data_IF_680443694480
#
_entry.id   IF_680443694480
#
_cell.length_a   1.000
_cell.length_b   1.000
_cell.length_c   1.000
_cell.angle_alpha   90.00
_cell.angle_beta   90.00
_cell.angle_gamma   90.00
#
_symmetry.space_group_name_H-M   'P 1'
#
loop_
_entity.id
_entity.type
_entity.pdbx_description
1 polymer ?
#
# COMPACT_ATOMS: atom_id res chain seq x y z
N UNK A 1 -7.96 -29.51 -25.03
CA UNK A 1 -6.62 -30.60 -24.43
C UNK A 1 -6.90 -30.36 -23.00
N UNK A 2 -6.94 -31.05 -21.90
CA UNK A 2 -7.56 -31.36 -20.66
C UNK A 2 -5.61 -30.63 -19.61
N UNK A 3 -4.96 -31.33 -20.36
CA UNK A 3 -3.29 -31.24 -19.79
C UNK A 3 -2.63 -29.76 -19.25
N UNK A 4 -3.12 -28.85 -20.75
CA UNK A 4 -2.24 -27.96 -21.01
C UNK A 4 -2.99 -26.70 -20.06
N UNK A 5 -4.64 -27.20 -20.27
CA UNK A 5 -5.24 -26.36 -19.26
C UNK A 5 -4.92 -26.46 -17.99
N UNK A 6 -4.56 -27.38 -17.43
CA UNK A 6 -4.41 -28.01 -15.82
C UNK A 6 -3.23 -27.26 -15.58
N UNK A 7 -2.50 -27.93 -16.82
CA UNK A 7 -0.85 -27.02 -15.96
C UNK A 7 -0.88 -25.60 -16.14
N UNK A 8 -1.83 -25.12 -17.15
CA UNK A 8 -1.57 -23.38 -16.56
C UNK A 8 -2.46 -22.78 -15.74
N UNK A 9 -3.51 -23.70 -14.93
CA UNK A 9 -3.99 -23.60 -13.88
C UNK A 9 -3.21 -23.57 -12.61
N UNK A 10 -2.50 -24.61 -12.73
CA UNK A 10 -1.21 -25.00 -11.38
C UNK A 10 -0.42 -24.21 -11.15
N UNK A 11 0.24 -23.33 -12.34
CA UNK A 11 1.31 -22.24 -12.61
C UNK A 11 0.31 -21.10 -11.83
N UNK A 12 -0.78 -20.99 -12.04
CA UNK A 12 -1.48 -19.69 -11.66
C UNK A 12 -1.76 -20.24 -10.43
N UNK A 13 -1.76 -21.23 -10.04
CA UNK A 13 -2.08 -21.04 -8.46
C UNK A 13 -1.27 -21.57 -7.18
N UNK A 14 -0.12 -22.38 -8.06
CA UNK A 14 0.92 -22.77 -6.95
C UNK A 14 2.66 -22.02 -7.80
N UNK A 15 2.48 -21.24 -8.38
CA UNK A 15 3.84 -21.08 -8.69
C UNK A 15 4.07 -19.29 -8.54
N UNK A 16 5.16 -19.21 -7.90
CA UNK A 16 5.85 -17.50 -8.15
C UNK A 16 6.21 -17.07 -9.34
N UNK A 17 5.16 -16.25 -9.83
CA UNK A 17 5.50 -16.18 -11.53
C UNK A 17 5.78 -14.71 -11.39
N UNK A 18 6.76 -14.00 -10.13
CA UNK A 18 8.24 -13.08 -10.14
C UNK A 18 9.54 -13.26 -10.38
N UNK A 19 9.67 -14.55 -10.74
CA UNK A 19 10.81 -15.05 -11.32
C UNK A 19 10.92 -14.57 -12.55
N UNK A 20 12.14 -14.04 -13.02
CA UNK A 20 12.60 -13.80 -14.23
C UNK A 20 12.48 -14.30 -15.54
N UNK A 21 12.93 -15.84 -15.31
CA UNK A 21 12.52 -17.10 -16.42
C UNK A 21 12.40 -18.39 -16.24
N UNK A 22 12.02 -19.30 -16.32
CA UNK A 22 11.15 -20.08 -15.97
C UNK A 22 12.47 -20.96 -15.36
N UNK A 23 13.99 -21.08 -15.71
CA UNK A 23 15.41 -21.19 -15.39
C UNK A 23 15.56 -20.79 -14.00
N UNK A 24 15.21 -19.51 -14.03
CA UNK A 24 15.55 -19.01 -12.40
C UNK A 24 14.58 -19.63 -11.18
N UNK A 25 13.51 -20.41 -11.54
CA UNK A 25 12.28 -20.59 -10.85
C UNK A 25 13.21 -21.88 -9.79
N UNK A 26 12.86 -21.77 -8.51
CA UNK A 26 14.09 -23.14 -7.60
C UNK A 26 13.54 -24.49 -8.43
N UNK A 27 14.56 -25.29 -8.11
CA UNK A 27 14.02 -26.78 -8.10
C UNK A 27 12.85 -27.49 -7.17
N UNK A 28 13.30 -26.95 -5.91
CA UNK A 28 12.08 -27.00 -5.18
C UNK A 28 10.34 -26.98 -5.28
N UNK A 29 10.55 -25.79 -5.67
CA UNK A 29 9.44 -24.96 -6.35
C UNK A 29 8.68 -26.09 -7.65
N UNK A 30 9.83 -26.14 -8.54
CA UNK A 30 9.65 -26.79 -9.97
C UNK A 30 9.10 -28.86 -9.46
N UNK A 31 9.87 -28.79 -8.98
CA UNK A 31 9.33 -30.14 -8.15
C UNK A 31 7.53 -30.21 -7.42
N UNK A 32 7.45 -29.09 -6.27
CA UNK A 32 6.45 -29.22 -6.42
C UNK A 32 5.14 -28.89 -6.88
N UNK A 33 5.43 -28.23 -8.19
CA UNK A 33 3.93 -28.19 -9.30
C UNK A 33 4.39 -29.53 -9.89
N UNK A 34 5.46 -30.15 -10.26
CA UNK A 34 5.71 -31.56 -10.65
C UNK A 34 4.58 -32.57 -10.01
N UNK A 35 4.91 -32.57 -8.96
CA UNK A 35 4.16 -33.27 -7.72
C UNK A 35 2.25 -33.40 -7.87
N UNK A 36 1.71 -31.82 -7.94
CA UNK A 36 0.61 -31.38 -8.38
C UNK A 36 0.35 -32.16 -10.22
N UNK A 37 0.99 -31.89 -10.81
CA UNK A 37 1.03 -32.18 -12.37
C UNK A 37 0.57 -34.11 -11.99
N UNK A 38 1.93 -35.02 -11.42
CA UNK A 38 1.80 -36.27 -10.88
C UNK A 38 0.49 -36.81 -10.61
N UNK A 39 -0.37 -35.95 -9.51
CA UNK A 39 -1.74 -35.82 -8.95
C UNK A 39 -2.91 -36.17 -9.60
N UNK A 40 -2.32 -35.02 -11.03
CA UNK A 40 -3.77 -35.78 -11.92
C UNK A 40 -4.27 -35.65 -12.78
N UNK A 41 -2.33 -36.77 -13.48
CA UNK A 41 -2.20 -37.23 -14.93
C UNK A 41 -1.24 -38.45 -14.70
N UNK A 42 -1.43 -39.30 -15.40
CA UNK A 42 -0.51 -40.87 -15.30
C UNK A 42 0.57 -40.34 -16.63
N UNK A 43 1.88 -40.77 -15.40
CA UNK A 43 2.96 -39.98 -16.01
C UNK A 43 4.13 -40.98 -15.91
N UNK A 44 4.50 -41.77 -17.02
CA UNK A 44 6.35 -42.97 -16.54
C UNK A 44 7.24 -41.70 -15.98
N UNK A 45 7.81 -41.97 -15.27
CA UNK A 45 8.33 -41.04 -14.85
C UNK A 45 10.13 -41.64 -14.88
N UNK A 46 10.02 -43.03 -15.07
CA UNK A 46 11.03 -43.51 -15.30
C UNK A 46 11.68 -42.80 -16.92
N UNK A 47 10.71 -43.00 -17.75
CA UNK A 47 10.80 -42.50 -18.94
C UNK A 47 11.55 -40.74 -19.17
N UNK A 48 12.11 -40.49 -20.22
CA UNK A 48 12.59 -39.40 -20.22
C UNK A 48 12.00 -37.94 -21.14
N UNK A 49 11.69 -38.78 -21.88
CA UNK A 49 10.12 -38.14 -23.04
C UNK A 49 9.02 -38.28 -22.00
N UNK A 50 8.54 -38.18 -21.05
CA UNK A 50 7.51 -38.00 -20.38
C UNK A 50 7.51 -36.70 -19.01
N UNK A 51 9.08 -36.74 -18.73
CA UNK A 51 9.39 -36.34 -17.82
C UNK A 51 9.95 -34.63 -18.61
N UNK A 52 10.49 -34.54 -19.81
CA UNK A 52 11.04 -33.62 -20.31
C UNK A 52 9.41 -32.95 -21.17
N UNK A 53 8.24 -33.96 -21.43
CA UNK A 53 6.65 -32.97 -21.65
C UNK A 53 5.98 -31.91 -20.73
N UNK A 54 6.01 -32.61 -19.30
CA UNK A 54 5.84 -32.05 -18.23
C UNK A 54 6.92 -30.60 -18.50
N UNK A 55 8.22 -30.66 -18.33
CA UNK A 55 9.17 -29.52 -17.99
C UNK A 55 9.03 -28.59 -19.25
N UNK A 56 8.82 -28.73 -20.78
CA UNK A 56 8.74 -28.38 -21.71
C UNK A 56 7.35 -27.31 -21.51
N UNK A 57 6.25 -27.89 -20.88
CA UNK A 57 5.05 -27.75 -20.98
C UNK A 57 5.07 -26.06 -19.80
N UNK A 58 5.38 -26.75 -18.68
CA UNK A 58 5.50 -25.69 -17.73
C UNK A 58 6.17 -24.45 -18.19
N UNK A 59 7.52 -24.47 -18.83
CA UNK A 59 7.72 -23.65 -19.38
C UNK A 59 7.56 -22.84 -20.09
N UNK A 60 6.73 -23.32 -21.23
CA UNK A 60 6.21 -22.70 -22.60
C UNK A 60 4.65 -21.80 -21.86
N UNK A 61 4.25 -22.98 -20.57
CA UNK A 61 2.68 -22.04 -20.20
C UNK A 61 3.35 -21.14 -19.44
N UNK A 62 4.26 -20.76 -18.61
CA UNK A 62 4.71 -19.58 -17.53
C UNK A 62 4.85 -18.79 -18.32
N UNK A 63 6.34 -18.78 -19.18
CA UNK A 63 6.14 -18.05 -19.83
C UNK A 63 5.04 -17.15 -21.11
N UNK A 64 4.08 -18.01 -21.27
CA UNK A 64 3.01 -17.41 -21.60
C UNK A 64 1.76 -16.62 -20.82
N UNK A 65 2.42 -16.92 -19.43
CA UNK A 65 1.34 -16.41 -18.34
C UNK A 65 1.78 -15.22 -18.05
N UNK A 66 3.42 -15.13 -17.62
CA UNK A 66 4.07 -13.84 -18.07
C UNK A 66 3.81 -12.69 -18.77
N UNK A 67 3.56 -13.42 -20.26
CA UNK A 67 3.66 -12.36 -21.41
C UNK A 67 2.09 -11.83 -21.47
N UNK A 68 1.24 -12.37 -21.10
CA UNK A 68 -0.61 -12.13 -20.74
C UNK A 68 -0.15 -10.38 -19.32
N UNK A 69 0.36 -10.74 -18.67
CA UNK A 69 0.01 -10.00 -17.27
C UNK A 69 0.71 -9.02 -17.68
N UNK A 70 2.14 -9.12 -18.47
CA UNK A 70 2.85 -7.75 -19.55
C UNK A 70 2.03 -7.01 -20.25
N UNK A 71 1.30 -8.07 -20.84
CA UNK A 71 0.11 -6.98 -21.84
C UNK A 71 -1.19 -6.37 -21.10
N UNK A 72 -1.42 -6.99 -20.05
CA UNK A 72 -2.42 -6.23 -18.90
C UNK A 72 -1.76 -4.84 -18.56
N UNK A 73 -0.26 -5.12 -17.83
CA UNK A 73 0.23 -4.10 -17.92
C UNK A 73 0.72 -2.84 -18.40
N UNK A 74 0.68 -3.20 -19.87
CA UNK A 74 0.63 -2.21 -20.87
C UNK A 74 -0.21 -1.52 -21.56
N UNK A 75 -1.85 -1.81 -20.85
CA UNK A 75 -2.92 -1.33 -21.23
C UNK A 75 -2.90 0.01 -20.43
N UNK A 76 -2.24 0.43 -18.87
CA UNK A 76 -1.99 0.99 -18.30
C UNK A 76 -0.93 2.05 -19.03
N UNK A 77 -1.31 3.61 -18.33
CA UNK A 77 -0.48 4.54 -18.76
C UNK A 77 0.89 4.94 -17.89
N UNK A 78 0.36 4.36 -16.64
CA UNK A 78 1.63 4.28 -15.64
C UNK A 78 1.66 3.32 -14.71
N UNK A 79 2.62 3.25 -14.26
CA UNK A 79 2.58 2.20 -13.24
C UNK A 79 2.20 2.27 -11.98
N UNK A 80 1.26 2.95 -10.98
CA UNK A 80 0.30 3.58 -10.32
C UNK A 80 -0.28 2.88 -10.32
N UNK A 81 -1.08 3.28 -11.76
CA UNK A 81 -2.12 2.85 -12.20
C UNK A 81 -2.28 1.41 -12.58
N UNK A 82 -1.04 0.84 -12.98
CA UNK A 82 -1.52 -0.61 -12.97
C UNK A 82 -1.13 -0.99 -11.81
N UNK A 83 -0.55 -0.84 -11.11
CA UNK A 83 -0.20 -1.35 -9.24
C UNK A 83 -1.73 -1.41 -8.81
N UNK A 84 -2.85 -0.08 -9.00
CA UNK A 84 -3.80 -0.42 -8.23
C UNK A 84 -5.05 -1.46 -9.17
N UNK A 85 -4.75 -1.46 -10.45
CA UNK A 85 -5.57 -2.15 -11.58
C UNK A 85 -4.76 -3.81 -11.53
N UNK A 86 -4.61 -4.10 -10.21
CA UNK A 86 -4.23 -6.22 -10.56
C UNK A 86 -5.05 -6.49 -10.88
N UNK A 87 -4.92 -7.50 -11.64
CA UNK A 87 -5.85 -9.08 -12.29
C UNK A 87 -6.17 -9.21 -10.98
N UNK A 88 -7.24 -10.06 -10.85
CA UNK A 88 -8.07 -11.00 -9.64
C UNK A 88 -7.40 -11.67 -9.15
N UNK A 89 -6.90 -12.44 -10.41
CA UNK A 89 -6.38 -14.01 -10.30
C UNK A 89 -4.68 -14.14 -9.90
N UNK A 90 -4.27 -13.06 -9.79
CA UNK A 90 -2.56 -12.94 -9.51
C UNK A 90 -2.76 -12.22 -8.19
N UNK A 91 -1.50 -13.50 -7.60
CA UNK A 91 -1.02 -12.58 -6.05
C UNK A 91 -0.72 -11.29 -6.09
N UNK A 92 -1.04 -10.50 -4.94
CA UNK A 92 -0.73 -8.82 -4.95
C UNK A 92 0.64 -8.51 -4.88
N UNK A 93 1.21 -10.06 -3.89
CA UNK A 93 2.95 -9.51 -4.04
C UNK A 93 3.54 -9.43 -5.43
N UNK A 94 3.39 -10.49 -6.20
CA UNK A 94 3.52 -11.45 -7.28
C UNK A 94 3.43 -9.81 -8.04
N UNK A 95 2.48 -9.85 -8.13
CA UNK A 95 2.21 -8.25 -9.47
C UNK A 95 2.89 -7.09 -9.04
N UNK A 96 2.82 -6.36 -7.73
CA UNK A 96 3.85 -5.13 -7.39
C UNK A 96 5.24 -5.90 -7.65
N UNK A 97 5.71 -6.74 -7.46
CA UNK A 97 7.19 -7.53 -7.92
C UNK A 97 7.41 -7.21 -9.41
N UNK A 98 6.61 -7.92 -10.30
CA UNK A 98 6.49 -7.60 -11.76
C UNK A 98 6.18 -6.27 -12.24
N UNK A 99 5.55 -5.62 -12.06
CA UNK A 99 4.99 -3.93 -12.36
C UNK A 99 6.92 -3.26 -11.60
N UNK A 100 6.95 -3.34 -10.76
CA UNK A 100 8.47 -2.69 -10.42
C UNK A 100 9.63 -3.03 -10.79
N UNK A 101 9.54 -4.59 -11.57
CA UNK A 101 10.61 -4.78 -12.36
C UNK A 101 9.89 -4.30 -14.12
N UNK A 102 8.98 -4.09 -14.56
CA UNK A 102 8.70 -3.48 -15.75
C UNK A 102 9.26 -2.15 -15.80
N UNK A 103 8.54 -1.26 -14.94
CA UNK A 103 8.85 -0.13 -14.44
C UNK A 103 10.39 0.33 -14.19
N UNK A 104 11.51 -0.58 -14.11
CA UNK A 104 12.42 -0.35 -13.73
C UNK A 104 13.72 -0.20 -14.80
N UNK A 105 14.68 0.95 -14.83
CA UNK A 105 15.33 1.39 -15.37
C UNK A 105 16.30 -0.08 -16.26
N UNK A 106 16.18 -0.98 -15.56
CA UNK A 106 17.67 -1.92 -16.48
C UNK A 106 16.53 -2.51 -17.75
N UNK A 107 15.10 -2.67 -17.00
CA UNK A 107 14.24 -3.29 -18.44
C UNK A 107 13.55 -2.73 -18.99
N UNK A 108 13.58 -1.26 -19.08
CA UNK A 108 13.81 -0.33 -20.31
C UNK A 108 14.84 -0.44 -20.92
N UNK A 109 16.35 -0.07 -20.14
CA UNK A 109 17.43 -0.08 -21.03
C UNK A 109 17.73 -1.52 -22.23
N UNK A 110 17.67 -2.53 -21.31
CA UNK A 110 17.67 -4.07 -22.14
C UNK A 110 16.84 -4.06 -23.32
N UNK A 111 15.48 -3.11 -22.97
CA UNK A 111 14.54 -3.22 -24.33
C UNK A 111 14.75 -2.57 -25.34
N UNK A 112 15.72 -1.28 -24.59
CA UNK A 112 16.10 -0.57 -25.66
C UNK A 112 17.21 -0.87 -26.63
N UNK A 113 18.20 -1.84 -25.85
CA UNK A 113 19.18 -2.30 -26.26
C UNK A 113 19.02 -3.20 -27.40
N UNK A 114 18.35 -3.41 -27.50
CA UNK A 114 17.39 -5.00 -28.31
C UNK A 114 17.05 -4.45 -29.33
N UNK A 115 16.24 -3.55 -29.43
CA UNK A 115 15.54 -2.77 -29.96
C UNK A 115 16.60 -1.45 -31.13
N UNK A 116 17.83 -1.06 -30.45
CA UNK A 116 18.81 -0.35 -31.41
C UNK A 116 20.06 -1.50 -32.15
N UNK A 117 19.53 -3.02 -32.07
CA UNK A 117 19.65 -3.68 -32.83
C UNK A 117 19.37 -3.96 -33.92
N UNK A 118 18.16 -3.44 -34.24
CA UNK A 118 17.40 -3.53 -35.12
C UNK A 118 17.58 -2.41 -35.93
N UNK A 119 17.52 -2.55 -37.70
CA UNK A 119 17.76 -1.00 -38.15
C UNK A 119 16.29 -0.18 -37.80
N UNK A 120 17.07 1.15 -37.84
CA UNK A 120 16.08 1.83 -37.90
C UNK A 120 14.07 2.07 -38.24
N UNK A 121 14.14 1.15 -39.90
CA UNK A 121 13.15 1.37 -40.53
C UNK A 121 11.86 0.34 -39.76
N UNK A 122 12.77 -0.49 -39.15
CA UNK A 122 11.68 -1.79 -38.56
C UNK A 122 11.73 -1.36 -37.11
N UNK A 123 11.65 -0.05 -36.38
CA UNK A 123 11.07 0.30 -35.15
C UNK A 123 9.40 0.48 -35.09
N UNK A 124 8.79 -0.27 -35.35
CA UNK A 124 7.29 -0.72 -35.77
C UNK A 124 6.66 -1.37 -33.84
N UNK A 125 5.89 -0.87 -33.47
CA UNK A 125 5.14 -1.38 -32.03
C UNK A 125 5.24 -3.04 -32.27
N UNK A 126 5.22 -3.87 -33.80
CA UNK A 126 4.74 -4.93 -33.87
C UNK A 126 6.74 -5.89 -33.64
N UNK A 127 7.50 -4.43 -34.01
CA UNK A 127 9.09 -5.19 -33.47
C UNK A 127 9.41 -5.16 -32.25
N UNK A 128 8.56 -4.11 -31.51
CA UNK A 128 8.99 -4.04 -30.18
C UNK A 128 7.99 -4.95 -28.98
N UNK A 129 6.90 -5.58 -29.89
CA UNK A 129 6.09 -6.69 -29.15
C UNK A 129 7.05 -8.32 -29.51
N UNK A 130 7.71 -8.12 -30.52
CA UNK A 130 8.34 -9.31 -31.03
C UNK A 130 10.14 -9.23 -29.96
N UNK A 131 10.37 -7.99 -29.42
CA UNK A 131 11.62 -7.88 -28.53
C UNK A 131 11.00 -8.12 -27.33
N UNK A 132 10.02 -7.79 -26.72
CA UNK A 132 9.39 -8.02 -25.92
C UNK A 132 8.88 -9.57 -25.24
N UNK A 133 8.54 -9.88 -26.23
CA UNK A 133 8.79 -11.80 -26.24
C UNK A 133 10.32 -12.24 -26.42
N UNK A 134 11.26 -11.82 -26.74
CA UNK A 134 12.08 -12.09 -26.66
C UNK A 134 13.17 -11.79 -25.36
N UNK A 135 12.77 -10.86 -24.65
CA UNK A 135 13.22 -10.94 -23.46
C UNK A 135 12.54 -11.46 -22.18
N UNK A 136 11.12 -11.65 -22.73
CA UNK A 136 10.17 -12.37 -21.52
C UNK A 136 10.07 -13.69 -21.94
N UNK A 137 11.52 -14.24 -22.77
CA UNK A 137 11.51 -15.71 -23.43
C UNK A 137 10.38 -16.61 -24.17
N UNK A 138 9.21 -15.72 -24.12
CA UNK A 138 8.37 -15.71 -24.95
C UNK A 138 8.20 -16.12 -26.59
N UNK A 139 9.15 -16.90 -26.85
CA UNK A 139 9.14 -16.80 -28.44
C UNK A 139 8.21 -17.51 -29.00
N UNK A 140 6.85 -16.73 -29.57
CA UNK A 140 5.75 -17.37 -30.86
C UNK A 140 6.60 -18.05 -31.80
N UNK A 141 7.46 -19.31 -31.81
CA UNK A 141 7.95 -19.87 -33.08
C UNK A 141 7.64 -21.74 -32.64
N UNK A 142 7.47 -22.40 -33.63
CA UNK A 142 7.42 -23.54 -33.72
C UNK A 142 8.58 -23.95 -33.50
N UNK A 143 8.02 -25.33 -32.13
CA UNK A 143 9.28 -25.50 -31.73
C UNK A 143 10.08 -26.85 -32.27
N UNK A 144 11.05 -26.77 -33.19
CA UNK A 144 11.51 -28.05 -34.35
C UNK A 144 11.70 -29.19 -32.71
N UNK A 145 11.71 -29.89 -33.16
CA UNK A 145 11.98 -31.02 -31.73
C UNK A 145 10.11 -31.73 -30.69
N UNK A 146 9.61 -31.65 -31.67
CA UNK A 146 8.21 -32.24 -31.15
C UNK A 146 7.87 -33.26 -31.11
N UNK A 147 8.37 -34.01 -31.81
CA UNK A 147 7.78 -35.98 -32.75
C UNK A 147 7.86 -36.42 -31.08
N UNK A 148 8.18 -36.78 -29.74
CA UNK A 148 8.04 -36.88 -28.83
C UNK A 148 7.01 -36.89 -27.73
N UNK A 149 6.50 -35.42 -27.80
CA UNK A 149 5.58 -35.55 -26.62
C UNK A 149 4.22 -36.13 -26.12
N UNK A 150 4.11 -36.59 -25.10
CA UNK A 150 3.10 -37.78 -24.67
C UNK A 150 2.40 -36.66 -24.45
N UNK A 151 1.26 -36.89 -24.82
CA UNK A 151 -0.35 -36.48 -24.25
C UNK A 151 -0.56 -37.42 -23.12
N UNK A 152 -0.57 -36.97 -21.50
CA UNK A 152 -0.76 -37.85 -20.56
C UNK A 152 -1.95 -37.69 -20.49
N UNK A 153 -2.76 -39.55 -20.00
CA UNK A 153 -3.78 -39.70 -19.71
C UNK A 153 -4.47 -39.12 -18.40
N UNK A 154 -5.41 -38.43 -18.12
CA UNK A 154 -5.97 -38.12 -16.75
C UNK A 154 -6.33 -39.26 -15.45
N UNK A 155 -5.51 -39.26 -14.68
CA UNK A 155 -5.79 -39.95 -14.00
C UNK A 155 -7.34 -40.17 -13.31
N UNK A 156 -7.84 -39.27 -13.25
CA UNK A 156 -9.49 -39.25 -13.43
C UNK A 156 -9.94 -39.73 -14.77
N UNK A 157 -11.15 -40.35 -14.59
CA UNK A 157 -11.93 -40.97 -15.94
C UNK A 157 -12.57 -39.46 -16.55
N UNK A 158 -12.87 -39.77 -17.74
CA UNK A 158 -13.44 -39.21 -18.41
C UNK A 158 -13.31 -37.54 -18.43
N UNK A 159 -13.36 -36.82 -19.71
CA UNK A 159 -12.58 -35.48 -19.61
C UNK A 159 -14.17 -34.46 -19.62
N UNK A 160 -15.41 -34.43 -19.46
CA UNK A 160 -15.98 -33.70 -19.12
C UNK A 160 -16.83 -32.96 -17.70
N UNK A 161 -16.25 -34.22 -17.01
CA UNK A 161 -16.86 -34.10 -15.11
C UNK A 161 -15.31 -33.47 -14.85
N UNK A 162 -14.12 -33.15 -15.16
CA UNK A 162 -13.10 -32.60 -15.05
C UNK A 162 -13.41 -30.85 -15.65
N UNK A 163 -13.38 -30.93 -16.88
CA UNK A 163 -13.90 -29.48 -17.28
C UNK A 163 -14.66 -28.61 -16.43
N UNK A 164 -15.92 -29.81 -16.52
CA UNK A 164 -17.01 -28.98 -15.71
C UNK A 164 -16.47 -28.65 -13.88
N UNK A 165 -15.89 -29.40 -13.37
CA UNK A 165 -15.53 -29.57 -11.79
C UNK A 165 -14.63 -28.33 -11.79
N UNK A 166 -13.68 -28.11 -13.07
CA UNK A 166 -12.44 -27.20 -12.99
C UNK A 166 -13.44 -25.85 -13.41
N UNK A 167 -14.19 -25.62 -14.39
CA UNK A 167 -15.30 -24.15 -14.20
C UNK A 167 -15.79 -23.99 -13.29
N UNK A 168 -16.43 -25.10 -12.48
CA UNK A 168 -17.38 -24.39 -11.33
C UNK A 168 -16.65 -24.21 -10.10
N UNK A 169 -15.43 -24.75 -9.87
CA UNK A 169 -14.16 -24.39 -8.77
C UNK A 169 -13.74 -22.81 -9.14
N UNK A 170 -13.69 -22.73 -10.18
CA UNK A 170 -13.11 -21.32 -10.88
C UNK A 170 -14.14 -20.17 -10.73
N UNK A 171 -15.26 -21.06 -10.86
CA UNK A 171 -16.52 -20.10 -10.64
C UNK A 171 -16.61 -19.53 -9.37
N UNK A 172 -16.80 -20.85 -8.04
CA UNK A 172 -16.68 -20.50 -6.93
C UNK A 172 -15.68 -19.72 -6.25
N UNK A 173 -14.31 -19.89 -6.45
CA UNK A 173 -13.35 -19.26 -6.66
C UNK A 173 -13.64 -17.91 -6.99
N UNK A 174 -14.26 -17.46 -8.17
CA UNK A 174 -13.97 -16.05 -8.12
C UNK A 174 -15.30 -15.03 -7.58
N UNK A 175 -16.30 -16.02 -6.86
CA UNK A 175 -17.60 -15.57 -5.90
C UNK A 175 -16.82 -15.23 -4.44
N UNK A 176 -15.80 -15.79 -4.30
CA UNK A 176 -14.96 -16.24 -3.00
C UNK A 176 -14.37 -14.63 -2.76
N UNK A 177 -13.50 -14.35 -4.29
CA UNK A 177 -12.90 -13.36 -4.45
C UNK A 177 -13.35 -12.32 -4.18
N UNK A 178 -14.44 -12.19 -4.73
CA UNK A 178 -15.62 -11.21 -4.79
C UNK A 178 -16.53 -10.51 -3.55
N UNK A 179 -16.67 -12.03 -2.69
CA UNK A 179 -17.09 -11.86 -1.25
C UNK A 179 -16.28 -11.07 -0.42
N UNK A 180 -14.39 -11.35 -0.40
CA UNK A 180 -13.69 -10.87 0.38
C UNK A 180 -13.91 -9.74 -0.11
N UNK A 181 -13.16 -9.40 -1.13
CA UNK A 181 -13.31 -7.75 -1.58
C UNK A 181 -14.75 -6.95 -1.62
N UNK A 182 -16.11 -7.31 -0.72
CA UNK A 182 -17.34 -6.57 -0.45
C UNK A 182 -16.78 -6.12 1.18
N UNK A 183 -16.21 -7.35 1.64
CA UNK A 183 -15.36 -7.68 3.70
C UNK A 183 -14.59 -6.77 3.33
N UNK A 184 -13.71 -6.80 2.61
CA UNK A 184 -12.50 -5.79 3.17
C UNK A 184 -12.91 -3.87 2.64
N UNK A 185 -14.04 -4.02 1.78
CA UNK A 185 -14.13 -2.20 1.44
C UNK A 185 -15.72 -2.01 2.64
N UNK A 186 -16.13 -2.94 3.32
CA UNK A 186 -17.00 -2.64 4.88
C UNK A 186 -16.14 -2.72 5.81
N UNK A 187 -14.90 -3.35 5.98
CA UNK A 187 -14.55 -2.53 7.31
C UNK A 187 -13.19 -1.45 6.86
N UNK A 188 -13.40 -1.45 5.78
CA UNK A 188 -12.43 0.13 5.35
C UNK A 188 -13.11 1.29 5.71
N UNK A 189 -14.75 1.05 5.29
CA UNK A 189 -15.63 2.22 5.21
C UNK A 189 -15.82 2.07 7.03
N UNK A 190 -15.69 1.41 7.81
CA UNK A 190 -16.29 1.58 9.11
C UNK A 190 -14.92 2.61 9.85
N UNK A 191 -13.43 2.06 9.29
CA UNK A 191 -12.26 2.80 9.46
C UNK A 191 -12.39 4.13 9.29
N UNK A 192 -12.78 4.30 8.23
CA UNK A 192 -12.96 5.85 7.58
C UNK A 192 -13.62 6.68 8.42
N UNK A 193 -15.15 5.78 8.73
CA UNK A 193 -16.06 7.05 10.11
C UNK A 193 -15.31 6.82 11.05
N UNK A 194 -14.89 5.63 11.65
CA UNK A 194 -14.28 5.95 12.84
C UNK A 194 -13.25 7.24 13.25
N UNK A 195 -12.71 7.21 12.03
CA UNK A 195 -11.26 7.87 11.94
C UNK A 195 -11.84 9.63 11.63
N UNK A 196 -13.42 9.78 11.23
CA UNK A 196 -13.81 10.75 11.32
C UNK A 196 -14.13 11.47 13.05
N UNK A 197 -14.96 10.45 13.34
CA UNK A 197 -15.55 10.60 14.68
C UNK A 197 -14.24 10.90 15.81
N UNK A 198 -13.08 10.05 15.52
CA UNK A 198 -12.31 10.87 16.33
C UNK A 198 -11.66 12.29 16.12
N UNK A 199 -11.39 12.81 14.58
CA UNK A 199 -11.15 13.61 14.35
C UNK A 199 -12.21 15.01 14.97
N UNK A 200 -13.09 14.87 14.77
CA UNK A 200 -14.63 15.80 15.32
C UNK A 200 -14.47 15.98 16.82
N UNK A 201 -13.71 14.64 17.89
CA UNK A 201 -13.65 14.77 19.29
C UNK A 201 -12.69 15.48 19.84
N UNK A 202 -11.58 15.31 18.74
CA UNK A 202 -9.63 15.88 18.89
C UNK A 202 -10.39 17.45 18.42
N UNK A 203 -11.10 17.63 17.51
CA UNK A 203 -11.52 19.33 17.43
C UNK A 203 -12.17 20.15 18.65
N UNK A 204 -13.41 19.08 19.10
CA UNK A 204 -13.73 19.75 20.37
C UNK A 204 -12.90 19.62 21.83
N UNK A 205 -12.39 18.77 21.91
CA UNK A 205 -11.00 18.86 23.22
C UNK A 205 -10.09 19.98 22.92
N UNK A 206 -9.66 20.70 21.36
CA UNK A 206 -8.84 21.87 21.51
C UNK A 206 -9.89 23.23 21.59
N UNK A 207 -11.10 22.95 21.44
CA UNK A 207 -11.99 23.94 21.87
C UNK A 207 -12.20 24.38 23.30
N UNK A 208 -12.42 22.80 23.86
CA UNK A 208 -12.15 23.32 25.51
C UNK A 208 -11.30 23.50 26.12
N UNK A 209 -9.98 23.26 25.43
CA UNK A 209 -8.68 23.72 25.88
C UNK A 209 -8.44 25.17 25.92
N UNK A 210 -9.09 25.87 24.46
CA UNK A 210 -8.70 26.90 24.59
C UNK A 210 -9.97 27.95 25.58
N UNK A 211 -11.50 27.43 25.17
CA UNK A 211 -11.76 27.98 26.78
C UNK A 211 -11.39 28.03 28.21
N UNK A 212 -10.52 26.54 28.42
CA UNK A 212 -9.79 26.50 29.51
C UNK A 212 -9.10 27.59 30.11
N UNK A 213 -8.03 27.99 28.80
CA UNK A 213 -6.99 28.91 28.87
C UNK A 213 -7.61 30.09 28.74
N UNK A 214 -8.47 30.37 28.13
CA UNK A 214 -9.15 31.81 28.34
C UNK A 214 -9.62 32.56 29.60
N UNK A 215 -10.25 31.52 30.22
CA UNK A 215 -10.76 31.75 31.42
C UNK A 215 -9.90 31.67 32.53
N UNK A 216 -9.31 30.91 32.33
CA UNK A 216 -7.91 30.56 33.71
C UNK A 216 -6.67 32.40 33.59
N UNK A 217 -6.49 32.58 32.33
CA UNK A 217 -6.07 34.03 32.31
C UNK A 217 -7.09 34.99 32.53
N UNK A 218 -8.20 35.04 32.17
CA UNK A 218 -9.17 36.21 33.35
C UNK A 218 -9.08 35.98 34.42
N UNK A 219 -9.22 34.93 35.01
CA UNK A 219 -8.85 34.44 36.94
C UNK A 219 -7.86 35.23 37.52
N UNK A 220 -6.72 35.05 36.75
CA UNK A 220 -5.49 35.68 36.89
C UNK A 220 -5.24 37.12 36.70
N UNK A 221 -5.89 37.38 35.67
CA UNK A 221 -5.83 38.89 35.48
C UNK A 221 -6.96 39.90 36.59
N UNK A 222 -7.77 39.27 37.35
CA UNK A 222 -8.83 39.39 37.86
C UNK A 222 -7.98 39.45 39.26
N UNK A 223 -7.18 38.73 39.63
CA UNK A 223 -6.42 38.64 40.65
C UNK A 223 -5.20 39.65 40.83
N UNK A 224 -4.61 40.06 39.94
CA UNK A 224 -3.93 40.81 39.71
C UNK A 224 -4.23 42.70 39.52
N UNK A 225 -5.86 42.52 39.68
CA UNK A 225 -6.23 44.03 39.37
C UNK A 225 -6.44 44.16 40.83
N UNK A 226 -6.81 43.55 41.38
CA UNK A 226 -7.27 43.55 42.73
C UNK A 226 -6.02 43.72 43.97
N UNK A 227 -4.76 43.08 43.62
CA UNK A 227 -3.79 43.30 43.90
C UNK A 227 -3.65 44.52 43.72
N UNK A 228 -3.29 45.40 42.84
CA UNK A 228 -3.10 46.84 42.19
C UNK A 228 -3.65 47.43 43.62
N UNK A 229 -5.31 47.45 43.34
CA UNK A 229 -6.83 48.44 44.00
C UNK A 229 -6.01 48.23 45.54
N UNK A 230 -5.56 46.96 46.51
CA UNK A 230 -5.16 46.78 47.23
C UNK A 230 -3.78 48.31 47.83
N UNK A 231 -2.76 47.56 46.82
CA UNK A 231 -2.03 48.61 46.80
C UNK A 231 -2.12 50.24 46.68
N UNK A 232 -2.39 50.60 45.62
CA UNK A 232 -3.38 52.32 46.11
C UNK A 232 -3.59 52.34 47.08
N UNK A 233 -4.50 51.44 47.83
CA UNK A 233 -5.59 52.09 48.63
C UNK A 233 -4.62 52.14 49.93
N UNK A 234 -3.47 51.00 50.00
CA UNK A 234 -2.75 51.46 51.24
C UNK A 234 -1.75 52.58 51.06
N UNK A 235 -1.35 53.10 49.84
CA UNK A 235 -0.56 54.01 49.68
C UNK A 235 -1.29 55.25 49.71
N UNK A 236 -2.76 55.52 49.39
CA UNK A 236 -3.73 56.60 49.68
C UNK A 236 -3.77 56.96 50.79
N UNK A 237 -4.57 55.63 51.66
CA UNK A 237 -4.16 55.68 53.61
C UNK A 237 -2.68 56.23 54.01
N UNK A 238 -1.29 55.71 54.03
CA UNK A 238 -0.61 56.34 53.95
C UNK A 238 0.22 57.87 53.73
N UNK A 239 -0.86 58.29 52.88
CA UNK A 239 -0.48 59.74 51.90
C UNK A 239 -1.42 60.67 53.19
N UNK A 240 -2.63 60.14 53.09
CA UNK A 240 -3.59 60.92 54.23
C UNK A 240 -3.37 60.86 55.51
N UNK A 241 -2.74 59.83 55.86
CA UNK A 241 -2.29 60.06 57.27
C UNK A 241 -0.90 60.47 57.09
N UNK A 242 -0.04 61.08 56.73
CA UNK A 242 1.01 61.66 56.55
C UNK A 242 0.36 63.19 56.61
N UNK A 243 -0.31 63.42 55.13
CA UNK A 243 -1.39 65.18 55.36
C UNK A 243 -1.90 65.00 56.74
N UNK A 244 -2.41 64.53 57.46
CA UNK A 244 -3.15 64.83 58.66
C UNK A 244 -2.19 64.58 59.88
N UNK A 245 -1.18 64.20 60.03
CA UNK A 245 0.13 64.01 60.91
C UNK A 245 0.69 65.34 60.55
N UNK A 246 0.78 65.80 59.59
CA UNK A 246 1.58 67.40 58.97
C UNK A 246 0.79 68.56 59.84
N UNK A 247 -0.65 68.43 59.28
CA UNK A 247 -1.36 69.00 60.30
C UNK A 247 -1.54 69.32 61.59
N UNK A 248 -1.48 68.36 62.29
CA UNK A 248 -1.01 68.29 63.81
C UNK A 248 -0.41 68.80 64.06
N UNK A 249 1.12 68.21 63.20
CA UNK A 249 2.55 69.04 63.68
C UNK A 249 2.13 70.80 63.02
N UNK A 250 1.96 71.24 62.58
CA UNK A 250 2.07 72.83 61.96
C UNK A 250 0.69 73.23 63.37
N UNK A 251 0.12 72.44 63.54
CA UNK A 251 -0.87 72.97 64.91
C UNK A 251 -0.40 73.43 66.38
N UNK A 252 0.50 72.46 66.66
CA UNK A 252 1.15 72.79 67.67
C UNK A 252 2.32 73.46 67.59
N UNK A 253 2.67 74.20 66.78
CA UNK A 253 3.60 74.92 66.45
C UNK A 253 3.14 76.57 66.64
N UNK A 254 1.64 76.81 66.38
CA UNK A 254 1.01 78.01 66.89
C UNK A 254 0.97 78.14 68.19
N UNK A 255 1.19 77.52 69.56
CA UNK A 255 0.94 77.27 70.88
C UNK A 255 1.93 77.59 71.67
N UNK A 256 3.05 78.83 71.30
CA UNK A 256 3.49 79.19 72.33
C UNK A 256 4.39 80.96 71.72
N UNK A 257 3.38 81.41 71.81
CA UNK A 257 3.61 83.05 72.01
C UNK A 257 2.31 83.66 73.25
N UNK A 258 3.88 83.95 74.56
CA UNK A 258 3.50 84.37 75.41
C UNK A 258 3.65 85.92 75.51
N UNK A 259 2.78 86.59 75.93
CA UNK A 259 3.37 88.12 75.84
C UNK A 259 4.17 88.38 77.55
N UNK A 260 5.68 88.62 77.03
CA UNK A 260 6.41 89.18 78.14
C UNK A 260 6.14 90.47 78.26
N UNK A 261 5.05 90.47 79.60
CA UNK A 261 4.61 91.81 80.46
C UNK A 261 5.72 92.30 80.93
N UNK A 262 5.78 93.57 80.61
CA UNK A 262 6.64 94.96 81.29
C UNK A 262 6.73 94.20 83.24
N UNK A 263 7.90 94.34 83.83
CA UNK A 263 7.80 94.97 84.98
C UNK A 263 9.54 94.75 85.61
#
# INVERSE_FOLDING_TARGET
>A
MLYTTRVAWILKHHSDLSHATWHDVPTNEKDELVARVQVDFILDWTKKNHRLTVMKTFRKRFNAIRYELHKIYKTFENAEEALANRPSWVNPNVWVKLCGRWSSEEFKNEMARKLAKLEPKKHTKEAATTIFEEVLSHRSGYVRGLGEMVIPDSSRGCNDEVITELTTVAARHQEDVARHEKDAQYYKSQLDELRGDVKVLLERQREYDKLMTTLMSESSLKESLIERLKELHNLLLRTTRAHFLNILASKSDQGDDKPSTIF
#
